data_IF_797232466351
#
_entry.id   IF_797232466351
#
_cell.length_a   1.000
_cell.length_b   1.000
_cell.length_c   1.000
_cell.angle_alpha   90.00
_cell.angle_beta   90.00
_cell.angle_gamma   90.00
#
_symmetry.space_group_name_H-M   'P 1'
#
loop_
_entity.id
_entity.type
_entity.pdbx_description
1 polymer ?
#
# COMPACT_ATOMS: atom_id res chain seq x y z
N UNK A 1 -5.06 2.99 -15.56
CA UNK A 1 -5.78 3.48 -14.30
C UNK A 1 -4.36 4.75 -14.08
N UNK A 2 -5.71 5.81 -13.87
CA UNK A 2 -5.58 6.90 -13.70
C UNK A 2 -5.19 7.41 -12.10
N UNK A 3 -4.37 7.31 -11.37
CA UNK A 3 -4.01 7.39 -10.21
C UNK A 3 -3.22 8.88 -9.62
N UNK A 4 -3.60 9.55 -10.84
CA UNK A 4 -3.81 11.11 -10.25
C UNK A 4 -5.12 11.57 -9.94
N UNK A 5 -5.81 10.76 -9.52
CA UNK A 5 -7.24 11.41 -8.99
C UNK A 5 -7.33 10.60 -7.61
N UNK A 6 -7.73 10.98 -6.66
CA UNK A 6 -7.24 10.86 -5.12
C UNK A 6 -9.36 9.80 -4.68
N UNK A 7 -8.73 9.12 -5.44
CA UNK A 7 -10.44 8.51 -5.07
C UNK A 7 -10.39 7.23 -4.51
N UNK A 8 -11.19 6.26 -3.68
CA UNK A 8 -11.07 5.24 -2.91
C UNK A 8 -10.75 3.86 -4.07
N UNK A 9 -11.52 4.13 -5.06
CA UNK A 9 -10.80 3.07 -5.97
C UNK A 9 -9.63 2.91 -6.18
N UNK A 10 -8.68 4.15 -6.26
CA UNK A 10 -7.66 4.24 -6.58
C UNK A 10 -6.72 3.35 -5.39
N UNK A 11 -7.27 4.47 -4.16
CA UNK A 11 -6.35 3.59 -3.02
C UNK A 11 -6.64 2.01 -2.69
N UNK A 12 -7.99 1.51 -3.01
CA UNK A 12 -8.27 -0.05 -2.91
C UNK A 12 -6.87 -0.91 -3.86
N UNK A 13 -7.04 -0.04 -5.08
CA UNK A 13 -5.75 -0.64 -6.41
C UNK A 13 -4.48 -0.67 -5.73
N UNK A 14 -4.37 0.53 -5.47
CA UNK A 14 -2.85 0.85 -4.82
C UNK A 14 -2.58 -0.13 -3.96
N UNK A 15 -3.79 -0.14 -2.79
CA UNK A 15 -3.23 -1.16 -1.70
C UNK A 15 -2.96 -2.88 -1.90
N UNK A 16 -3.57 -2.87 -3.05
CA UNK A 16 -3.67 -4.65 -3.14
C UNK A 16 -2.60 -4.71 -4.13
N UNK A 17 -2.30 -4.08 -5.12
CA UNK A 17 -0.77 -3.81 -5.92
C UNK A 17 0.45 -4.21 -4.41
N UNK A 18 0.59 -3.29 -3.65
CA UNK A 18 1.18 -3.00 -2.42
C UNK A 18 1.04 -4.52 -1.75
N UNK A 19 0.30 -4.93 -1.11
CA UNK A 19 0.40 -6.56 -0.93
C UNK A 19 0.84 -7.36 -1.77
N UNK A 20 0.15 -7.73 -2.99
CA UNK A 20 0.63 -8.39 -3.97
C UNK A 20 2.07 -8.51 -4.07
N UNK A 21 2.85 -7.19 -4.24
CA UNK A 21 4.01 -7.35 -4.45
C UNK A 21 4.83 -6.99 -3.38
N UNK A 22 4.79 -7.10 -2.32
CA UNK A 22 5.31 -7.74 -0.80
C UNK A 22 4.99 -9.09 -0.36
N UNK A 23 3.77 -9.70 -1.49
CA UNK A 23 3.71 -11.18 -0.84
C UNK A 23 3.40 -11.50 0.45
N UNK A 24 2.47 -10.39 1.09
CA UNK A 24 1.83 -10.46 2.31
C UNK A 24 1.27 -11.92 2.91
N UNK A 25 1.82 -12.87 3.69
CA UNK A 25 0.77 -13.58 3.85
C UNK A 25 -0.02 -13.52 4.65
N UNK A 26 -0.18 -12.16 5.95
CA UNK A 26 -0.79 -11.55 6.96
C UNK A 26 -2.19 -10.73 5.77
N UNK A 27 -2.07 -10.72 4.49
CA UNK A 27 -2.70 -9.53 3.56
C UNK A 27 -4.22 -9.70 4.59
N UNK A 28 -4.47 -10.51 4.54
CA UNK A 28 -6.50 -10.78 4.97
C UNK A 28 -6.50 -9.18 6.22
N UNK A 29 -5.31 -9.12 7.32
CA UNK A 29 -5.72 -8.38 8.33
C UNK A 29 -5.22 -6.73 7.93
N UNK A 30 -5.11 -6.92 6.25
CA UNK A 30 -4.69 -5.62 5.66
C UNK A 30 -5.97 -5.36 4.71
N UNK A 31 -6.69 -4.74 4.94
CA UNK A 31 -7.97 -4.81 3.83
C UNK A 31 -7.85 -3.36 3.18
N UNK A 32 -7.82 -3.41 1.87
CA UNK A 32 -8.21 -2.26 1.11
C UNK A 32 -8.88 -1.34 1.41
N UNK A 33 -9.85 -1.87 2.16
CA UNK A 33 -11.31 -0.88 2.52
C UNK A 33 -10.93 -0.03 3.76
N UNK A 34 -9.83 -0.61 4.79
CA UNK A 34 -9.48 0.19 5.74
C UNK A 34 -8.60 1.41 5.36
N UNK A 35 -8.22 1.48 4.20
CA UNK A 35 -7.76 3.04 3.66
C UNK A 35 -8.27 3.97 2.89
N UNK A 36 -8.04 5.20 3.74
CA UNK A 36 -8.82 6.17 3.09
C UNK A 36 -8.52 7.41 2.02
N UNK A 37 -9.33 7.99 0.94
CA UNK A 37 -8.05 9.05 0.55
C UNK A 37 -7.94 9.91 1.13
N UNK A 38 -8.20 10.23 2.65
CA UNK A 38 -7.49 11.20 3.37
C UNK A 38 -5.83 11.32 3.81
N UNK A 39 -5.42 10.06 3.07
CA UNK A 39 -4.12 9.36 3.37
C UNK A 39 -3.60 9.48 1.39
N UNK A 40 -4.04 9.85 0.29
CA UNK A 40 -3.83 9.44 -0.99
C UNK A 40 -2.50 9.61 -0.96
N UNK A 41 -1.91 10.65 -0.76
CA UNK A 41 -0.76 11.35 -1.33
C UNK A 41 0.29 10.14 -0.15
N UNK A 42 0.40 9.83 0.85
CA UNK A 42 1.08 8.66 1.35
C UNK A 42 0.99 7.64 1.06
N UNK A 43 -0.25 7.16 0.72
CA UNK A 43 -0.25 5.54 0.09
C UNK A 43 0.22 5.85 -1.45
N UNK A 44 0.14 7.08 -2.45
CA UNK A 44 0.56 6.91 -3.47
C UNK A 44 2.52 6.92 -3.49
N UNK A 45 2.83 7.30 -2.51
CA UNK A 45 3.98 7.36 -2.03
C UNK A 45 5.05 6.12 -2.11
N UNK A 46 4.19 5.11 -1.10
CA UNK A 46 4.60 3.75 -0.35
C UNK A 46 4.49 3.11 -2.07
N UNK A 47 3.42 3.27 -2.79
CA UNK A 47 3.35 2.49 -3.78
C UNK A 47 4.26 2.46 -4.98
N UNK A 48 4.74 3.93 -4.68
CA UNK A 48 5.77 4.44 -6.31
C UNK A 48 6.64 3.59 -5.57
N UNK A 49 6.81 3.24 -4.48
CA UNK A 49 8.92 2.97 -3.71
C UNK A 49 8.38 1.25 -4.24
N UNK A 50 7.30 0.84 -3.87
CA UNK A 50 6.82 -0.55 -3.79
C UNK A 50 7.18 -0.91 -5.51
N UNK A 51 6.22 -0.27 -5.94
CA UNK A 51 6.61 -0.90 -7.66
C UNK A 51 7.90 -0.41 -8.60
N UNK A 52 9.02 0.26 -7.66
CA UNK A 52 9.96 0.25 -8.81
C UNK A 52 10.66 -0.22 -8.23
N UNK A 53 10.65 -1.29 -7.16
CA UNK A 53 11.84 -2.07 -6.78
C UNK A 53 11.54 -3.41 -7.38
N UNK A 54 12.27 -4.19 -8.16
CA UNK A 54 12.21 -5.84 -7.75
C UNK A 54 11.88 -6.66 -6.96
N UNK A 55 13.13 -6.34 -6.13
CA UNK A 55 13.50 -7.33 -4.94
C UNK A 55 13.24 -6.49 -3.44
N UNK A 56 13.18 -7.27 -2.45
CA UNK A 56 13.07 -6.82 -0.84
C UNK A 56 13.55 -7.85 0.09
N UNK A 57 14.25 -7.18 0.59
CA UNK A 57 15.02 -7.57 1.88
C UNK A 57 13.96 -8.21 2.52
N UNK A 58 14.16 -8.74 3.85
CA UNK A 58 13.05 -9.14 4.45
C UNK A 58 12.66 -7.70 5.81
N UNK A 59 14.22 -6.99 5.72
CA UNK A 59 13.69 -5.79 6.69
C UNK A 59 13.34 -4.89 6.42
N UNK A 60 13.37 -4.73 4.34
CA UNK A 60 12.38 -4.15 3.62
C UNK A 60 11.42 -3.97 3.80
N UNK A 61 11.08 -5.25 3.54
CA UNK A 61 9.38 -5.65 4.28
C UNK A 61 8.32 -5.41 4.94
N UNK A 62 9.56 -5.68 6.18
CA UNK A 62 8.58 -5.53 7.73
C UNK A 62 8.76 -3.66 7.31
N UNK A 63 9.71 -3.06 6.87
CA UNK A 63 9.73 -1.85 7.25
C UNK A 63 8.20 -1.30 6.66
N UNK A 64 7.94 -1.70 5.28
CA UNK A 64 7.28 -0.95 4.36
C UNK A 64 5.83 -1.32 4.68
N UNK A 65 5.25 -2.96 5.35
CA UNK A 65 4.58 -3.50 6.02
C UNK A 65 3.81 -2.36 7.41
N UNK A 66 4.90 -2.11 7.98
CA UNK A 66 4.96 -1.20 8.97
C UNK A 66 4.34 0.39 8.65
N UNK A 67 5.17 0.63 7.79
CA UNK A 67 4.79 2.21 6.98
C UNK A 67 2.99 2.06 6.87
N UNK A 68 2.95 1.12 6.39
CA UNK A 68 0.97 0.78 5.38
C UNK A 68 0.39 0.72 6.75
N UNK A 69 0.71 -0.17 7.79
CA UNK A 69 -0.38 -0.10 8.92
C UNK A 69 -0.07 1.40 9.57
N UNK A 70 0.60 2.35 9.55
CA UNK A 70 0.31 3.59 9.97
C UNK A 70 -0.82 4.25 9.20
N UNK A 71 -0.61 4.01 8.03
CA UNK A 71 -1.73 5.01 6.71
C UNK A 71 -3.29 4.25 6.60
N UNK A 72 -3.50 3.16 7.82
CA UNK A 72 -4.41 2.64 7.53
C UNK A 72 -5.54 3.17 8.45
N UNK A 73 -6.57 3.34 8.19
CA UNK A 73 -7.75 4.21 8.78
C UNK A 73 -8.33 3.57 9.80
N UNK A 74 -7.98 4.15 11.37
CA UNK A 74 -8.39 3.27 12.61
C UNK A 74 -9.75 3.58 12.58
#
# INVERSE_FOLDING_TARGET
MDLTQPTQENVEYMIEAIKTKLKMATAAAMQASSFSVERYEDIQELYDIVVSKQNFSISEIEALVSELGKLRHA
#
